data_IF_857827920713
#
_entry.id   IF_857827920713
#
_cell.length_a   1.000
_cell.length_b   1.000
_cell.length_c   1.000
_cell.angle_alpha   90.00
_cell.angle_beta   90.00
_cell.angle_gamma   90.00
#
_symmetry.space_group_name_H-M   'P 1'
#
loop_
_entity.id
_entity.type
_entity.pdbx_description
1 polymer ?
#
# COMPACT_ATOMS: atom_id res chain seq x y z
N UNK A 1 -8.16 21.48 14.31
CA UNK A 1 -8.58 21.84 12.84
C UNK A 1 -9.25 20.88 12.65
N UNK A 2 -10.71 21.33 12.60
CA UNK A 2 -11.79 20.88 11.37
C UNK A 2 -11.42 19.80 10.59
N UNK A 3 -11.61 18.70 10.23
CA UNK A 3 -11.36 17.88 9.09
C UNK A 3 -11.90 18.07 7.60
N UNK A 4 -12.29 19.01 7.68
CA UNK A 4 -12.73 19.61 6.05
C UNK A 4 -11.77 20.73 6.02
N UNK A 5 -11.06 21.76 6.95
CA UNK A 5 -9.72 22.69 7.04
C UNK A 5 -8.86 22.15 6.60
N UNK A 6 -8.56 20.62 7.24
CA UNK A 6 -7.23 19.73 7.63
C UNK A 6 -7.50 19.61 5.62
N UNK A 7 -8.12 18.67 5.16
CA UNK A 7 -8.60 18.34 3.87
C UNK A 7 -8.28 19.48 2.80
N UNK A 8 -8.53 20.59 3.14
CA UNK A 8 -8.08 22.03 2.48
C UNK A 8 -6.49 22.24 2.07
N UNK A 9 -5.93 22.20 3.22
CA UNK A 9 -4.65 22.35 4.08
C UNK A 9 -3.85 21.61 3.44
N UNK A 10 -3.83 20.24 3.81
CA UNK A 10 -2.88 19.20 3.87
C UNK A 10 -3.33 18.08 2.83
N UNK A 11 -4.71 18.30 2.22
CA UNK A 11 -5.40 17.26 0.97
C UNK A 11 -4.68 17.52 -0.31
N UNK A 12 -5.43 17.07 -1.03
CA UNK A 12 -4.93 16.77 -2.54
C UNK A 12 -3.04 16.52 -3.39
N UNK A 13 -2.76 16.76 -4.03
CA UNK A 13 -1.62 16.80 -4.87
C UNK A 13 -0.27 16.98 -3.83
N UNK A 14 -0.49 17.82 -2.51
CA UNK A 14 0.25 17.85 -1.54
C UNK A 14 0.96 16.51 -0.73
N UNK A 15 -0.71 16.10 -0.35
CA UNK A 15 -0.37 14.72 0.31
C UNK A 15 0.42 13.28 -0.44
N UNK A 16 -0.13 13.41 -1.90
CA UNK A 16 0.57 12.23 -2.94
C UNK A 16 2.11 12.98 -2.71
N UNK A 17 2.49 14.19 -2.89
CA UNK A 17 4.00 14.13 -2.90
C UNK A 17 4.62 14.51 -1.62
N UNK A 18 4.10 14.57 -0.41
CA UNK A 18 4.60 13.94 0.68
C UNK A 18 4.50 12.57 1.33
N UNK A 19 3.88 11.48 0.33
CA UNK A 19 3.66 10.11 0.55
C UNK A 19 4.68 9.30 -0.55
N UNK A 20 5.05 10.02 -1.46
CA UNK A 20 6.09 9.30 -2.36
C UNK A 20 7.42 9.03 -1.55
N UNK A 21 8.08 9.40 -1.31
CA UNK A 21 8.91 8.88 0.05
C UNK A 21 9.50 7.65 0.15
N UNK A 22 8.06 7.67 0.90
CA UNK A 22 7.55 6.11 1.91
C UNK A 22 7.16 4.86 1.19
N UNK A 23 6.11 5.79 0.26
CA UNK A 23 5.91 4.51 -0.94
C UNK A 23 7.20 4.43 -1.59
N UNK A 24 7.80 4.81 -2.12
CA UNK A 24 9.31 4.24 -2.73
C UNK A 24 10.27 3.44 -1.80
N UNK A 25 10.01 4.03 -0.53
CA UNK A 25 11.40 3.33 0.68
C UNK A 25 10.03 1.98 0.87
N UNK A 26 9.02 1.98 0.89
CA UNK A 26 8.19 0.09 0.84
C UNK A 26 8.71 -0.40 -0.44
N UNK A 27 8.68 0.07 -1.69
CA UNK A 27 9.42 -0.80 -3.19
C UNK A 27 10.62 -1.10 -2.19
N UNK A 28 11.34 -0.49 -2.27
CA UNK A 28 12.74 -0.67 -2.10
C UNK A 28 12.95 -1.88 -1.07
N UNK A 29 12.33 -1.74 0.04
CA UNK A 29 12.34 -2.48 0.90
C UNK A 29 11.40 -4.30 0.32
N UNK A 30 10.68 -4.24 -0.48
CA UNK A 30 9.66 -4.92 -0.75
C UNK A 30 11.02 -5.35 -1.64
N UNK A 31 11.63 -5.25 -2.45
CA UNK A 31 12.79 -5.59 -3.78
C UNK A 31 14.10 -6.41 -3.15
N UNK A 32 14.34 -5.92 -2.19
CA UNK A 32 15.66 -5.73 -1.98
C UNK A 32 16.35 -7.43 -1.82
N UNK A 33 15.32 -7.87 -1.58
CA UNK A 33 15.16 -9.88 -1.52
C UNK A 33 14.73 -10.48 -2.73
N UNK A 34 14.44 -9.56 -3.64
CA UNK A 34 13.82 -10.38 -4.62
C UNK A 34 12.42 -11.04 -4.39
N UNK A 35 11.67 -11.42 -5.07
CA UNK A 35 10.10 -12.29 -4.82
C UNK A 35 9.09 -10.86 -4.38
N UNK A 36 8.07 -10.85 -4.39
CA UNK A 36 6.92 -10.00 -3.60
C UNK A 36 6.85 -9.67 -2.48
N UNK A 37 7.45 -10.81 -1.07
CA UNK A 37 7.72 -10.39 -0.10
C UNK A 37 9.33 -9.88 0.54
N UNK A 38 8.99 -9.02 1.46
CA UNK A 38 10.50 -8.31 2.01
C UNK A 38 11.12 -9.76 2.47
N UNK A 39 10.71 -11.26 2.84
CA UNK A 39 12.39 -12.22 2.67
C UNK A 39 11.58 -13.00 1.59
N UNK A 40 11.54 -11.85 0.17
CA UNK A 40 11.70 -12.87 -1.04
C UNK A 40 10.54 -13.50 -1.46
N UNK A 41 10.65 -14.65 -1.46
CA UNK A 41 9.10 -15.45 -2.32
C UNK A 41 8.48 -16.04 -0.51
N UNK A 42 9.00 -15.86 0.79
CA UNK A 42 8.40 -16.26 1.76
C UNK A 42 7.36 -14.76 2.48
N UNK A 43 6.66 -15.48 3.10
CA UNK A 43 5.38 -14.28 3.54
C UNK A 43 6.04 -13.80 4.92
N UNK A 44 6.27 -13.01 5.31
CA UNK A 44 6.25 -12.56 6.86
C UNK A 44 5.74 -11.92 7.56
N UNK A 45 5.62 -11.49 8.66
CA UNK A 45 4.79 -10.86 9.50
C UNK A 45 4.40 -9.38 8.46
N UNK A 46 5.57 -8.72 8.60
CA UNK A 46 5.24 -7.12 8.00
C UNK A 46 4.71 -6.94 6.87
N UNK A 47 4.90 -7.97 5.74
CA UNK A 47 4.12 -8.02 4.64
C UNK A 47 2.73 -7.49 5.13
N UNK A 48 1.86 -8.47 6.00
CA UNK A 48 0.49 -8.53 6.11
C UNK A 48 0.42 -7.16 6.48
N UNK A 49 1.06 -6.41 7.70
CA UNK A 49 1.03 -5.12 7.88
C UNK A 49 0.67 -4.32 6.89
N UNK A 50 1.78 -4.25 6.09
CA UNK A 50 1.40 -3.45 4.61
C UNK A 50 0.52 -3.85 3.69
N UNK A 51 0.18 -5.33 3.61
CA UNK A 51 -0.70 -5.47 2.83
C UNK A 51 -2.45 -5.04 3.04
N UNK A 52 -2.54 -5.11 4.33
CA UNK A 52 -3.70 -4.77 5.18
C UNK A 52 -4.10 -3.46 5.08
N UNK A 53 -3.01 -2.23 4.88
CA UNK A 53 -3.69 -0.79 5.08
C UNK A 53 -3.28 -0.97 3.45
N UNK A 54 -2.70 -1.39 2.39
CA UNK A 54 -3.19 -1.29 0.95
C UNK A 54 -4.63 -1.90 0.97
N UNK A 55 -4.74 -2.95 1.39
CA UNK A 55 -6.84 -3.33 1.51
C UNK A 55 -7.57 -2.50 2.16
N UNK A 56 -6.68 -1.88 3.37
CA UNK A 56 -8.33 -0.85 3.87
C UNK A 56 -8.03 0.39 2.73
N UNK A 57 -7.30 0.95 2.45
CA UNK A 57 -6.99 2.22 1.15
C UNK A 57 -8.10 1.59 -0.20
N UNK A 58 -7.65 0.76 -0.76
CA UNK A 58 -8.72 0.04 -1.45
C UNK A 58 -9.92 0.08 -1.41
N UNK A 59 -10.10 -0.24 -0.14
CA UNK A 59 -11.55 -0.29 0.44
C UNK A 59 -12.03 1.09 0.26
N UNK A 60 -11.67 2.19 0.88
CA UNK A 60 -11.93 2.96 1.28
C UNK A 60 -12.60 4.21 -0.33
N UNK A 61 -11.24 3.73 -1.36
CA UNK A 61 -11.53 4.19 -2.81
C UNK A 61 -10.23 3.23 -3.60
N UNK A 62 -10.94 2.87 -4.13
CA UNK A 62 -9.72 1.93 -5.65
C UNK A 62 -9.20 2.85 -6.16
N UNK A 63 -9.13 3.89 -6.07
CA UNK A 63 -7.77 4.99 -6.99
C UNK A 63 -6.95 5.44 -5.88
N UNK A 64 -7.56 5.16 -4.72
CA UNK A 64 -6.21 5.35 -3.69
C UNK A 64 -4.98 4.46 -3.99
N UNK A 65 -5.58 2.96 -3.94
CA UNK A 65 -4.16 1.94 -4.37
C UNK A 65 -3.70 1.95 -5.08
N UNK A 66 -4.44 2.35 -6.62
CA UNK A 66 -4.12 2.39 -7.72
C UNK A 66 -3.14 3.05 -8.36
N UNK A 67 -3.13 4.54 -7.58
CA UNK A 67 -2.27 5.70 -7.77
C UNK A 67 -1.09 5.23 -7.07
N UNK A 68 -0.99 4.47 -5.58
CA UNK A 68 0.10 3.85 -5.26
C UNK A 68 0.85 2.73 -5.71
N UNK A 69 0.17 2.08 -6.64
CA UNK A 69 0.93 1.13 -7.23
C UNK A 69 1.53 1.03 -8.60
N UNK A 70 1.03 3.24 -9.17
CA UNK A 70 1.82 3.57 -10.47
C UNK A 70 2.97 4.13 -9.70
N UNK A 71 2.47 4.58 -8.36
CA UNK A 71 4.18 5.24 -7.86
C UNK A 71 5.17 4.21 -7.63
N UNK A 72 4.65 3.05 -7.10
CA UNK A 72 5.28 1.69 -6.54
C UNK A 72 4.64 0.66 -6.77
N UNK A 73 4.95 0.00 -7.91
CA UNK A 73 4.77 -1.28 -8.65
C UNK A 73 5.00 -2.41 -7.43
N UNK A 74 5.64 -2.21 -6.71
CA UNK A 74 6.36 -3.75 -6.10
C UNK A 74 4.82 -3.51 -4.72
N UNK A 75 4.39 -2.59 -4.59
CA UNK A 75 2.90 -2.58 -3.52
C UNK A 75 1.86 -3.37 -4.39
N UNK A 76 2.07 -3.61 -5.91
CA UNK A 76 0.87 -4.03 -6.75
C UNK A 76 1.01 -5.77 -6.69
N UNK A 77 2.13 -5.85 -6.67
CA UNK A 77 3.04 -7.57 -6.62
C UNK A 77 2.61 -7.87 -5.27
N UNK A 78 2.87 -7.32 -4.40
CA UNK A 78 2.76 -7.80 -2.70
C UNK A 78 1.18 -7.80 -2.74
N UNK A 79 0.01 -6.91 -3.18
CA UNK A 79 -0.95 -7.05 -3.20
C UNK A 79 -2.04 -8.29 -3.77
N UNK A 80 -1.39 -8.36 -4.98
CA UNK A 80 -1.62 -9.70 -5.36
C UNK A 80 -1.12 -11.05 -5.00
N UNK A 81 0.12 -10.73 -4.66
CA UNK A 81 0.83 -11.99 -4.05
C UNK A 81 -0.06 -12.42 -2.83
N UNK A 82 -0.54 -11.86 -1.92
CA UNK A 82 -1.25 -11.94 -0.81
C UNK A 82 -2.60 -12.33 -0.74
N UNK A 83 -3.26 -12.11 -2.20
CA UNK A 83 -4.63 -12.44 -2.58
C UNK A 83 -5.47 -13.73 -1.93
N UNK A 84 -4.36 -14.84 -2.09
CA UNK A 84 -5.42 -16.06 -0.66
C UNK A 84 -5.74 -15.31 0.77
N UNK A 85 -5.15 -14.54 1.01
CA UNK A 85 -5.39 -14.13 2.72
C UNK A 85 -6.42 -12.73 2.31
N UNK A 86 -6.21 -12.06 1.38
CA UNK A 86 -7.29 -11.05 1.71
C UNK A 86 -9.06 -11.42 1.62
N UNK A 87 -9.12 -12.82 0.81
CA UNK A 87 -10.64 -12.95 0.91
C UNK A 87 -10.89 -13.60 1.69
N UNK A 88 -12.23 -12.84 1.90
CA UNK A 88 -13.36 -12.71 3.16
C UNK A 88 -13.67 -14.56 3.45
N UNK A 89 -13.16 -14.39 4.54
CA UNK A 89 -13.66 -15.38 5.48
C UNK A 89 -15.36 -15.56 5.56
N UNK A 90 -16.32 -16.23 4.88
CA UNK A 90 -17.43 -16.24 4.55
C UNK A 90 -18.32 -17.59 4.69
N UNK A 91 -17.96 -17.83 6.26
CA UNK A 91 -18.92 -19.30 6.80
C UNK A 91 -20.41 -18.56 6.88
#
# INVERSE_FOLDING_TARGET
MPIYEYGEKEGGEKCWEDAKPIVRELGELLEAKGGPFIEGDTPSYPDFFIVATLQMLKRIDAKILARLVEMEGALGKLHKACGPWLKRDDY
#
